data_IF_417133651714
#
_entry.id   IF_417133651714
#
_cell.length_a   1.000
_cell.length_b   1.000
_cell.length_c   1.000
_cell.angle_alpha   90.00
_cell.angle_beta   90.00
_cell.angle_gamma   90.00
#
_symmetry.space_group_name_H-M   'P 1'
#
loop_
_entity.id
_entity.type
_entity.pdbx_description
1 polymer ?
#
# COMPACT_ATOMS: atom_id res chain seq x y z
N UNK A 1 8.39 -1.12 -25.66
CA UNK A 1 8.24 -2.60 -25.48
C UNK A 1 6.89 -2.82 -25.12
N UNK A 2 6.41 -4.52 -25.97
CA UNK A 2 5.10 -5.04 -25.48
C UNK A 2 4.15 -5.09 -24.41
N UNK A 3 4.86 -5.21 -23.26
CA UNK A 3 4.70 -4.76 -21.86
C UNK A 3 3.93 -3.17 -21.47
N UNK A 4 4.34 -2.66 -22.24
CA UNK A 4 4.20 -1.21 -22.02
C UNK A 4 2.77 -0.68 -23.15
N UNK A 5 2.74 -1.18 -24.04
CA UNK A 5 1.40 -1.16 -24.54
C UNK A 5 0.10 -2.04 -24.35
N UNK A 6 0.59 -3.05 -23.79
CA UNK A 6 -0.45 -3.94 -23.04
C UNK A 6 -0.70 -3.36 -21.93
N UNK A 7 0.15 -2.50 -20.87
CA UNK A 7 -0.38 -1.74 -19.45
C UNK A 7 -0.59 -0.56 -20.24
N UNK A 8 -0.94 0.41 -21.32
CA UNK A 8 -1.54 1.60 -21.84
C UNK A 8 -2.47 1.16 -22.54
N UNK A 9 -2.77 -0.46 -23.39
CA UNK A 9 -4.20 -0.22 -23.67
C UNK A 9 -5.19 -1.00 -22.52
N UNK A 10 -5.07 -1.30 -21.50
CA UNK A 10 -5.52 -1.64 -20.48
C UNK A 10 -6.11 -0.09 -19.39
N UNK A 11 -5.30 0.06 -19.02
CA UNK A 11 -5.07 1.94 -18.79
C UNK A 11 -5.93 2.10 -19.54
N UNK A 12 -6.07 2.49 -20.61
CA UNK A 12 -6.87 3.19 -22.04
C UNK A 12 -8.47 2.68 -22.03
N UNK A 13 -8.47 1.35 -21.81
CA UNK A 13 -10.07 0.92 -21.57
C UNK A 13 -10.77 0.80 -20.42
N UNK A 14 -9.88 1.36 -19.06
CA UNK A 14 -10.81 1.85 -17.76
C UNK A 14 -10.82 3.25 -17.88
N UNK A 15 -10.28 4.04 -18.79
CA UNK A 15 -10.31 5.59 -18.64
C UNK A 15 -11.61 5.82 -19.68
N UNK A 16 -11.89 5.08 -20.84
CA UNK A 16 -13.10 4.87 -21.74
C UNK A 16 -14.08 4.40 -21.27
N UNK A 17 -14.48 3.82 -19.81
CA UNK A 17 -15.77 3.15 -19.21
C UNK A 17 -15.72 1.90 -19.93
N UNK A 18 -15.26 1.25 -20.72
CA UNK A 18 -15.19 -0.13 -21.44
C UNK A 18 -14.38 -1.37 -20.40
N UNK A 19 -14.04 -0.80 -19.28
CA UNK A 19 -13.85 -2.20 -18.41
C UNK A 19 -14.14 -1.04 -16.65
N UNK A 20 -15.09 -1.70 -16.27
CA UNK A 20 -15.70 -1.29 -14.68
C UNK A 20 -14.81 -1.29 -13.94
N UNK A 21 -15.26 -0.42 -13.35
CA UNK A 21 -14.30 -0.02 -11.83
C UNK A 21 -15.93 0.23 -10.75
N UNK A 22 -15.86 -0.60 -9.70
CA UNK A 22 -16.72 -0.40 -8.60
C UNK A 22 -16.49 0.30 -7.55
N UNK A 23 -17.67 1.36 -7.09
CA UNK A 23 -17.74 1.95 -5.58
C UNK A 23 -17.99 1.19 -4.79
N UNK A 24 -17.47 1.33 -3.65
CA UNK A 24 -18.30 0.85 -2.47
C UNK A 24 -19.05 1.50 -1.51
N UNK A 25 -19.80 1.11 -0.51
CA UNK A 25 -20.53 1.94 0.70
C UNK A 25 -19.72 2.73 1.76
N UNK A 26 -18.45 1.02 1.84
CA UNK A 26 -17.31 1.94 3.09
C UNK A 26 -16.17 2.72 2.32
N UNK A 27 -15.42 3.56 2.93
CA UNK A 27 -14.47 4.26 2.66
C UNK A 27 -13.12 3.54 2.01
N UNK A 28 -12.45 3.45 0.98
CA UNK A 28 -11.48 2.61 0.92
C UNK A 28 -10.09 3.35 0.60
N UNK A 29 -9.37 3.29 0.94
CA UNK A 29 -7.77 3.99 0.97
C UNK A 29 -6.82 3.30 0.80
N UNK A 30 -6.64 3.43 -0.68
CA UNK A 30 -5.75 2.68 -1.67
C UNK A 30 -4.16 3.10 -0.99
N UNK A 31 -3.70 2.24 -0.92
CA UNK A 31 -2.00 2.54 -1.00
C UNK A 31 -1.00 1.59 -1.61
N UNK A 32 -0.40 2.44 -2.54
CA UNK A 32 0.45 1.79 -3.92
C UNK A 32 1.40 2.58 -4.40
N UNK A 33 1.87 1.99 -4.77
CA UNK A 33 3.30 2.65 -5.92
C UNK A 33 3.63 2.46 -7.26
N UNK A 34 4.06 3.30 -8.14
CA UNK A 34 4.19 2.20 -9.73
C UNK A 34 5.97 1.81 -9.70
N UNK A 35 6.46 0.88 -9.12
CA UNK A 35 7.79 0.73 -9.07
C UNK A 35 7.78 -0.69 -8.61
N UNK A 36 8.02 -1.61 -8.77
CA UNK A 36 8.65 -2.68 -8.03
C UNK A 36 9.80 -2.23 -7.45
N UNK A 37 9.03 -2.96 -6.27
CA UNK A 37 10.32 -2.89 -4.94
C UNK A 37 9.89 -2.28 -3.69
N UNK A 38 10.65 -2.13 -2.55
CA UNK A 38 10.25 -1.94 -1.59
C UNK A 38 10.01 -0.27 -1.65
N UNK A 39 9.18 0.16 -1.64
CA UNK A 39 8.92 2.11 -1.52
C UNK A 39 8.49 2.45 -0.50
N UNK A 40 8.16 1.44 1.04
CA UNK A 40 7.98 1.81 2.27
C UNK A 40 6.34 1.30 2.56
N UNK A 41 5.47 0.96 1.11
CA UNK A 41 3.64 0.13 1.56
C UNK A 41 3.43 -0.08 2.87
N UNK A 42 4.57 -1.35 3.38
CA UNK A 42 4.01 -1.89 4.56
C UNK A 42 4.20 -0.85 6.12
N UNK A 43 5.34 -0.27 5.97
CA UNK A 43 5.56 0.66 7.07
C UNK A 43 4.28 1.72 7.03
N UNK A 44 3.81 2.26 5.79
CA UNK A 44 2.48 3.29 5.66
C UNK A 44 1.23 2.52 5.53
N UNK A 45 1.09 1.44 5.55
CA UNK A 45 -0.37 0.89 5.99
C UNK A 45 0.00 0.58 7.39
N UNK A 46 0.67 0.06 8.12
CA UNK A 46 1.37 0.56 9.23
C UNK A 46 0.70 1.76 10.21
N UNK A 47 1.27 2.45 9.70
CA UNK A 47 1.37 4.27 10.22
C UNK A 47 -0.05 4.55 10.14
N UNK A 48 -1.06 3.84 8.83
CA UNK A 48 -2.90 4.60 8.98
C UNK A 48 -3.21 3.36 9.60
N UNK A 49 -3.12 2.19 10.05
CA UNK A 49 -3.62 1.28 11.09
C UNK A 49 -3.38 1.90 12.20
N UNK A 50 -2.49 2.24 12.49
CA UNK A 50 -1.98 3.15 13.99
C UNK A 50 -2.90 4.74 14.54
N UNK A 51 -2.64 5.57 13.27
CA UNK A 51 -3.32 6.35 13.61
C UNK A 51 -5.07 6.58 13.05
N UNK A 52 -5.91 5.19 12.87
CA UNK A 52 -7.07 5.01 12.86
C UNK A 52 -7.61 3.96 13.57
N UNK A 53 -6.79 3.49 14.14
CA UNK A 53 -7.71 2.24 15.42
C UNK A 53 -7.92 2.06 16.56
N UNK A 54 -7.63 3.69 16.88
CA UNK A 54 -8.63 4.30 18.09
C UNK A 54 -9.82 4.34 17.95
N UNK A 55 -10.21 4.98 16.56
CA UNK A 55 -11.77 5.17 16.17
C UNK A 55 -12.84 4.46 15.18
N UNK A 56 -11.63 3.73 14.70
CA UNK A 56 -12.44 3.22 13.85
C UNK A 56 -11.96 1.53 13.74
N UNK A 57 -12.92 0.69 13.01
CA UNK A 57 -12.88 -0.94 12.97
C UNK A 57 -12.19 -0.87 11.46
N UNK A 58 -10.76 -1.49 11.62
CA UNK A 58 -9.95 -1.23 10.06
C UNK A 58 -10.23 -2.53 9.54
N UNK A 59 -9.69 -2.73 8.55
CA UNK A 59 -10.30 -3.76 7.50
C UNK A 59 -9.10 -3.64 6.41
N UNK A 60 -8.33 -4.69 6.29
CA UNK A 60 -6.98 -5.09 5.50
C UNK A 60 -7.22 -5.67 4.35
N UNK A 61 -7.57 -5.05 2.72
CA UNK A 61 -7.30 -5.82 1.65
C UNK A 61 -6.01 -6.13 1.01
N UNK A 62 -5.37 -7.61 1.01
CA UNK A 62 -4.25 -7.89 0.47
C UNK A 62 -4.63 -8.79 -0.67
N UNK A 63 -3.13 -9.01 -1.59
CA UNK A 63 -2.82 -9.76 -2.21
C UNK A 63 -2.60 -11.71 -2.05
N UNK A 64 -2.10 -11.25 -0.74
CA UNK A 64 -1.39 -11.94 0.21
C UNK A 64 0.07 -12.83 -0.96
N UNK A 65 0.78 -11.97 -1.42
CA UNK A 65 1.72 -12.15 -2.03
C UNK A 65 2.96 -13.18 -1.30
N UNK A 66 3.23 -14.26 -2.38
CA UNK A 66 3.68 -15.60 -2.14
C UNK A 66 3.40 -16.83 -1.12
N UNK A 67 1.71 -16.41 -0.90
CA UNK A 67 0.95 -17.41 -0.28
C UNK A 67 0.62 -18.46 -1.38
N UNK A 68 0.79 -19.58 -0.63
CA UNK A 68 0.60 -21.13 -1.67
C UNK A 68 -1.14 -21.29 -1.37
N UNK A 69 -2.23 -20.68 -0.80
CA UNK A 69 -3.67 -20.49 -0.93
C UNK A 69 -4.27 -19.90 -1.97
N UNK A 70 -5.62 -20.41 -1.89
CA UNK A 70 -5.95 -19.93 -3.04
C UNK A 70 -7.70 -19.31 -2.56
N UNK A 71 -8.13 -18.54 -3.24
CA UNK A 71 -9.47 -17.91 -3.38
C UNK A 71 -8.89 -16.60 -2.40
N UNK A 72 -10.04 -16.61 -2.08
CA UNK A 72 -10.54 -15.74 -0.88
C UNK A 72 -10.39 -16.63 0.17
N UNK A 73 -9.55 -15.43 1.45
CA UNK A 73 -9.27 -16.15 2.96
C UNK A 73 -9.33 -14.93 3.55
N UNK A 74 -9.61 -15.02 4.64
CA UNK A 74 -9.78 -14.27 5.98
C UNK A 74 -9.07 -14.99 6.62
N UNK A 75 -7.95 -13.68 7.34
CA UNK A 75 -6.99 -14.10 8.35
C UNK A 75 -7.20 -14.67 9.61
N UNK A 76 -6.82 -15.27 10.46
CA UNK A 76 -7.10 -15.96 11.88
C UNK A 76 -5.75 -15.59 12.02
N UNK A 77 -5.96 -15.64 13.68
CA UNK A 77 -4.89 -15.53 14.44
C UNK A 77 -3.99 -16.86 14.48
N UNK A 78 -2.30 -16.91 14.26
CA UNK A 78 -1.97 -17.73 13.91
C UNK A 78 -1.41 -18.69 12.54
N UNK A 79 -2.10 -17.42 11.51
CA UNK A 79 -2.23 -17.67 10.63
C UNK A 79 -1.29 -17.98 9.80
N UNK A 80 -0.38 -18.51 8.71
CA UNK A 80 1.32 -18.33 8.69
C UNK A 80 1.02 -17.44 7.23
N UNK A 81 2.32 -17.41 6.67
CA UNK A 81 2.54 -16.64 5.52
C UNK A 81 2.25 -17.28 4.55
N UNK A 82 2.29 -18.72 4.71
CA UNK A 82 1.66 -19.49 3.25
C UNK A 82 0.80 -19.68 3.28
N UNK A 83 -0.70 -19.50 4.10
CA UNK A 83 -1.98 -19.07 4.05
C UNK A 83 -2.23 -18.15 3.38
N UNK A 84 -1.66 -17.07 4.19
CA UNK A 84 -2.10 -15.75 3.90
C UNK A 84 -1.32 -14.63 3.28
N UNK A 85 0.20 -15.07 2.95
CA UNK A 85 1.32 -13.89 2.22
C UNK A 85 1.88 -13.13 3.54
N UNK A 86 3.34 -13.08 3.04
CA UNK A 86 4.32 -12.28 4.12
C UNK A 86 3.86 -11.13 4.51
N UNK A 87 3.31 -10.48 4.20
CA UNK A 87 2.92 -8.99 4.68
C UNK A 87 1.58 -8.68 5.19
N UNK A 88 0.72 -9.42 4.92
CA UNK A 88 -0.81 -9.78 5.61
C UNK A 88 -0.29 -10.63 7.02
N UNK A 89 0.80 -11.89 7.11
CA UNK A 89 0.89 -12.52 8.16
C UNK A 89 1.98 -11.14 9.14
N UNK A 90 2.60 -10.60 9.09
CA UNK A 90 3.33 -9.56 9.63
C UNK A 90 2.60 -8.70 10.41
N UNK A 91 1.38 -8.08 9.45
CA UNK A 91 0.20 -6.63 10.22
C UNK A 91 -0.52 -7.76 11.00
N UNK A 92 -0.76 -8.82 10.86
CA UNK A 92 -1.84 -9.90 11.62
C UNK A 92 -0.75 -10.12 13.27
N UNK A 93 0.56 -10.10 12.57
CA UNK A 93 1.23 -10.89 14.33
C UNK A 93 1.43 -9.52 15.15
N UNK A 94 1.21 -8.25 14.63
CA UNK A 94 1.90 -7.17 14.67
C UNK A 94 0.07 -6.19 15.78
N UNK A 95 -1.26 -6.29 15.21
CA UNK A 95 -1.91 -6.16 15.15
C UNK A 95 -3.37 -6.78 16.15
N UNK A 96 -3.14 -8.23 15.62
CA UNK A 96 -3.85 -8.96 16.02
C UNK A 96 -4.98 -9.34 15.50
N UNK A 97 -6.36 -9.36 16.45
CA UNK A 97 -8.14 -9.13 16.58
C UNK A 97 -7.96 -7.74 16.43
N UNK A 98 -6.87 -6.74 16.49
CA UNK A 98 -7.66 -5.20 16.38
C UNK A 98 -7.86 -4.67 14.95
N UNK A 99 -7.70 -5.49 13.75
CA UNK A 99 -7.68 -5.43 12.75
C UNK A 99 -8.36 -7.07 11.71
N UNK A 100 -9.42 -6.32 11.00
CA UNK A 100 -9.72 -7.56 10.01
C UNK A 100 -8.63 -7.65 8.38
N UNK A 101 -8.23 -8.89 8.60
CA UNK A 101 -7.43 -9.07 7.36
C UNK A 101 -7.88 -10.24 5.98
N UNK A 102 -8.20 -9.52 4.43
CA UNK A 102 -8.48 -10.34 3.76
C UNK A 102 -8.05 -10.08 2.69
N UNK A 103 -7.32 -11.70 2.42
CA UNK A 103 -6.15 -11.62 1.42
C UNK A 103 -7.48 -12.51 -0.12
N UNK A 104 -7.04 -11.95 -1.01
CA UNK A 104 -7.80 -12.28 -2.70
C UNK A 104 -6.91 -11.86 -3.48
N UNK A 105 -6.54 -12.38 -4.78
CA UNK A 105 -6.65 -11.62 -5.79
C UNK A 105 -7.46 -10.72 -6.42
N UNK A 106 -8.63 -11.11 -6.40
CA UNK A 106 -10.02 -10.27 -6.49
C UNK A 106 -10.43 -9.37 -5.51
N UNK A 107 -9.83 -8.24 -5.64
CA UNK A 107 -10.23 -7.27 -4.49
C UNK A 107 -11.47 -6.42 -4.28
N UNK A 108 -12.44 -6.85 -5.61
CA UNK A 108 -13.79 -6.31 -5.50
C UNK A 108 -14.53 -7.18 -4.87
N UNK A 109 -14.38 -8.95 -4.79
CA UNK A 109 -14.47 -10.42 -4.18
C UNK A 109 -14.46 -9.92 -2.36
N UNK A 110 -12.99 -9.38 -2.31
CA UNK A 110 -12.72 -8.90 -1.00
C UNK A 110 -13.76 -8.55 0.04
N UNK A 111 -13.72 -7.16 -1.32
CA UNK A 111 -14.29 -5.67 -0.35
C UNK A 111 -15.69 -5.99 -0.60
N UNK A 112 -16.41 -7.02 -1.11
CA UNK A 112 -17.90 -7.24 -1.32
C UNK A 112 -17.94 -8.46 0.15
N UNK A 113 -16.64 -9.33 0.12
CA UNK A 113 -17.30 -10.09 1.21
C UNK A 113 -17.23 -9.18 2.70
N UNK A 114 -16.55 -8.08 2.58
CA UNK A 114 -16.35 -7.57 4.22
C UNK A 114 -17.64 -6.37 4.28
N UNK A 115 -18.42 -5.85 2.72
CA UNK A 115 -19.41 -4.81 3.32
C UNK A 115 -20.21 -5.72 3.61
N UNK A 116 -20.79 -7.06 2.95
CA UNK A 116 -21.75 -8.15 3.48
C UNK A 116 -21.73 -8.57 4.53
N UNK A 117 -20.65 -8.59 5.51
CA UNK A 117 -20.54 -9.17 6.76
C UNK A 117 -21.84 -8.04 7.74
N UNK A 118 -22.20 -8.76 8.88
CA UNK A 118 -22.91 -8.24 9.86
C UNK A 118 -23.01 -6.77 9.97
N UNK A 119 -23.69 -5.75 10.22
CA UNK A 119 -23.29 -4.43 10.86
C UNK A 119 -22.15 -4.23 12.16
N UNK A 120 -22.46 -5.07 12.79
CA UNK A 120 -21.31 -5.25 14.26
C UNK A 120 -19.71 -5.72 14.01
N UNK A 121 -19.51 -6.17 12.75
CA UNK A 121 -19.01 -7.17 12.71
C UNK A 121 -18.18 -5.99 11.17
N UNK A 122 -19.05 -5.23 10.70
CA UNK A 122 -18.70 -4.35 9.51
C UNK A 122 -17.27 -3.70 9.43
N UNK A 123 -16.59 -2.81 9.06
CA UNK A 123 -15.33 -2.39 9.08
C UNK A 123 -16.24 -0.80 8.54
N UNK A 124 -15.63 0.30 9.21
CA UNK A 124 -15.52 1.31 9.02
C UNK A 124 -14.73 2.18 8.19
N UNK A 125 -13.85 1.22 7.58
CA UNK A 125 -12.59 1.71 6.97
C UNK A 125 -11.90 0.59 6.02
N UNK A 126 -11.53 0.55 4.82
CA UNK A 126 -10.94 -0.79 4.41
C UNK A 126 -9.66 -0.14 3.77
N UNK A 127 -8.06 -0.80 4.33
CA UNK A 127 -7.32 -0.05 3.42
C UNK A 127 -6.55 -1.18 2.66
N UNK A 128 -6.07 -0.75 1.45
CA UNK A 128 -5.95 -1.54 -0.18
C UNK A 128 -4.63 -1.68 -0.15
N UNK A 129 -3.98 -2.89 0.74
CA UNK A 129 -2.25 -3.12 0.13
C UNK A 129 -1.91 -3.05 -1.17
N UNK A 130 -0.74 -2.31 -1.83
CA UNK A 130 -0.63 -3.14 -3.07
C UNK A 130 -1.88 -2.55 -4.39
N UNK A 131 -2.71 -1.69 -4.19
CA UNK A 131 -4.17 -1.69 -4.54
C UNK A 131 -4.09 -0.86 -6.29
N UNK A 132 -2.91 0.14 -6.24
CA UNK A 132 -2.76 1.48 -7.50
C UNK A 132 -2.94 0.67 -8.99
N UNK A 133 -2.59 -0.54 -8.83
CA UNK A 133 -2.95 -1.00 -10.29
C UNK A 133 -4.28 -1.59 -10.34
N UNK A 134 -4.96 -2.11 -9.12
CA UNK A 134 -6.41 -2.77 -9.46
C UNK A 134 -7.41 -1.85 -9.69
N UNK A 135 -7.34 -0.76 -10.67
CA UNK A 135 -8.28 -0.57 -11.37
C UNK A 135 -9.94 -0.64 -11.55
N UNK A 136 -10.10 -2.15 -11.35
CA UNK A 136 -11.68 -2.63 -11.16
C UNK A 136 -11.85 -1.89 -9.73
N UNK A 137 -11.52 -1.55 -8.95
CA UNK A 137 -12.03 -0.69 -7.00
C UNK A 137 -11.23 0.35 -7.14
N UNK A 138 -12.67 1.24 -7.16
CA UNK A 138 -12.42 2.77 -7.32
C UNK A 138 -12.62 3.30 -5.71
N UNK A 139 -11.23 3.77 -5.46
CA UNK A 139 -11.21 4.25 -3.67
C UNK A 139 -11.37 5.30 -3.45
N UNK A 140 -11.59 6.33 -2.18
CA UNK A 140 -12.27 7.23 -1.72
C UNK A 140 -10.85 7.87 -1.62
N UNK A 141 -10.27 7.09 -1.49
CA UNK A 141 -8.46 7.88 -1.15
C UNK A 141 -7.26 6.95 -1.71
N UNK A 142 -6.83 7.75 -2.87
CA UNK A 142 -5.21 7.06 -3.51
C UNK A 142 -4.40 7.91 -2.59
N UNK A 143 -3.37 6.67 -2.19
CA UNK A 143 -2.23 7.53 -1.68
C UNK A 143 -0.73 6.70 -2.81
N UNK A 144 0.01 7.12 -3.26
CA UNK A 144 0.86 6.92 -4.34
C UNK A 144 2.28 7.04 -3.29
N UNK A 145 3.06 6.34 -3.17
CA UNK A 145 4.48 6.43 -2.29
C UNK A 145 5.24 6.33 -3.94
N UNK A 146 6.73 6.96 -4.03
CA UNK A 146 8.03 6.97 -4.49
C UNK A 146 8.80 7.06 -3.08
N UNK A 147 9.89 6.55 -3.69
CA UNK A 147 11.23 6.81 -2.76
C UNK A 147 11.88 7.98 -3.56
N UNK A 148 12.45 8.53 -1.99
CA UNK A 148 12.91 9.48 -1.95
C UNK A 148 14.47 9.58 -3.02
N UNK A 149 15.29 8.61 -3.14
CA UNK A 149 16.13 8.03 -3.42
C UNK A 149 16.69 7.31 -5.02
N UNK A 150 14.78 7.35 -5.42
CA UNK A 150 14.49 6.89 -7.16
C UNK A 150 13.15 7.54 -7.04
N UNK A 151 13.00 8.23 -7.06
CA UNK A 151 11.43 8.83 -7.82
C UNK A 151 10.99 8.09 -9.05
N UNK A 152 9.87 8.06 -9.03
CA UNK A 152 8.87 7.61 -9.93
C UNK A 152 9.14 7.94 -11.27
N UNK A 153 9.38 9.44 -11.71
CA UNK A 153 9.32 10.52 -12.92
C UNK A 153 10.59 9.77 -13.13
N UNK A 154 11.85 9.42 -12.77
CA UNK A 154 13.08 8.95 -13.17
C UNK A 154 13.17 7.85 -13.73
N UNK A 155 12.20 6.63 -13.63
CA UNK A 155 12.32 5.56 -13.98
C UNK A 155 11.51 5.23 -15.17
N UNK A 156 11.49 3.83 -15.90
CA UNK A 156 10.86 3.54 -17.03
C UNK A 156 10.50 2.40 -17.08
N UNK A 157 9.74 2.08 -18.14
CA UNK A 157 8.72 0.96 -17.42
C UNK A 157 9.58 -0.40 -17.63
N UNK A 158 9.02 -1.32 -17.07
CA UNK A 158 9.18 -2.59 -17.22
C UNK A 158 9.34 -3.39 -18.88
N UNK A 159 10.64 -3.99 -19.19
CA UNK A 159 11.73 -4.98 -18.33
C UNK A 159 12.73 -3.54 -18.33
N UNK A 160 12.85 -2.74 -18.84
CA UNK A 160 13.92 -1.66 -18.97
C UNK A 160 14.42 -1.11 -17.67
N UNK A 161 13.37 -1.18 -16.55
CA UNK A 161 13.16 -0.21 -15.41
C UNK A 161 12.16 -1.04 -14.85
N UNK A 162 11.85 -0.18 -13.69
CA UNK A 162 11.15 -0.52 -12.35
C UNK A 162 9.55 -0.18 -12.45
N UNK A 163 9.29 0.47 -13.44
CA UNK A 163 7.79 0.61 -13.23
C UNK A 163 6.34 -0.35 -14.01
N UNK A 164 5.94 -0.75 -12.87
CA UNK A 164 4.68 -1.48 -13.39
C UNK A 164 3.82 -0.93 -14.52
N UNK A 165 3.67 0.43 -14.22
CA UNK A 165 2.83 1.33 -15.17
C UNK A 165 3.62 2.78 -15.42
N UNK A 166 3.07 3.91 -16.47
CA UNK A 166 4.23 4.75 -17.13
C UNK A 166 3.69 5.68 -16.14
N UNK A 167 5.12 7.01 -15.69
CA UNK A 167 4.65 7.54 -14.49
C UNK A 167 3.73 8.40 -14.46
N UNK A 168 3.61 8.79 -15.68
CA UNK A 168 1.86 9.65 -15.72
C UNK A 168 0.68 8.87 -15.30
N UNK A 169 0.78 8.10 -15.04
CA UNK A 169 -0.23 6.66 -14.39
C UNK A 169 -0.31 7.72 -12.57
N UNK A 170 0.47 8.40 -12.56
CA UNK A 170 0.42 9.15 -10.85
C UNK A 170 -0.95 10.44 -10.81
N UNK A 171 -1.75 10.44 -11.83
CA UNK A 171 -2.47 11.68 -11.96
C UNK A 171 -3.95 11.02 -11.22
N UNK A 172 -3.86 9.88 -11.01
CA UNK A 172 -4.94 8.87 -10.50
C UNK A 172 -4.50 8.52 -8.99
N UNK A 173 -3.60 9.64 -8.35
CA UNK A 173 -3.37 9.73 -7.26
C UNK A 173 -3.96 10.59 -6.23
N UNK A 174 -4.47 11.37 -5.19
CA UNK A 174 -5.03 12.23 -4.49
C UNK A 174 -3.89 12.35 -3.59
N UNK A 175 -3.49 12.16 -2.76
CA UNK A 175 -1.59 12.05 -2.23
C UNK A 175 -0.70 11.30 -3.26
N UNK A 176 0.70 12.36 -2.82
CA UNK A 176 2.04 11.45 -3.47
C UNK A 176 2.60 11.80 -2.31
N UNK A 177 3.12 10.57 -1.68
CA UNK A 177 4.47 10.65 -0.54
C UNK A 177 5.41 10.22 -0.65
N UNK A 178 6.20 10.85 -0.78
CA UNK A 178 7.73 10.94 -0.59
C UNK A 178 8.47 10.29 0.70
N UNK A 179 8.96 8.67 0.21
CA UNK A 179 9.43 8.27 1.51
C UNK A 179 10.55 7.86 1.22
N UNK A 180 11.41 7.19 2.88
CA UNK A 180 12.42 7.11 3.16
C UNK A 180 13.51 8.74 2.81
N UNK A 181 13.00 9.92 3.34
CA UNK A 181 13.40 10.86 3.24
C UNK A 181 14.85 10.73 4.26
N UNK A 182 15.67 11.51 4.01
CA UNK A 182 16.67 11.60 4.94
C UNK A 182 16.27 12.65 6.55
N UNK A 183 16.71 11.93 7.56
CA UNK A 183 16.10 13.12 8.94
C UNK A 183 16.52 14.05 8.81
N UNK A 184 17.10 14.68 7.86
CA UNK A 184 17.73 16.27 7.65
C UNK A 184 16.97 16.64 6.27
N UNK A 185 16.12 16.51 5.92
CA UNK A 185 15.47 17.64 4.41
C UNK A 185 15.40 18.55 4.42
N UNK A 186 16.07 19.45 3.51
CA UNK A 186 16.69 21.06 3.36
C UNK A 186 15.10 21.26 2.93
N UNK A 187 14.42 22.17 3.06
CA UNK A 187 13.34 23.36 2.19
C UNK A 187 13.89 22.82 0.79
N UNK A 188 14.99 23.47 0.10
CA UNK A 188 15.65 22.87 -1.25
C UNK A 188 15.02 21.89 -1.89
N UNK A 189 15.52 20.79 -0.92
CA UNK A 189 15.87 19.01 -1.58
C UNK A 189 14.05 18.94 -1.38
N UNK A 190 13.18 19.14 -0.84
CA UNK A 190 11.67 19.68 -1.48
C UNK A 190 11.35 20.03 -2.26
N UNK A 191 11.53 21.35 -2.64
CA UNK A 191 11.16 22.11 -3.96
C UNK A 191 11.70 21.51 -4.74
N UNK A 192 12.88 20.99 -5.03
CA UNK A 192 13.69 20.06 -5.96
C UNK A 192 12.96 19.14 -6.24
N UNK A 193 12.43 18.37 -5.42
CA UNK A 193 11.24 17.06 -5.43
C UNK A 193 10.41 17.29 -5.83
N UNK A 194 9.62 18.23 -5.53
CA UNK A 194 8.32 18.47 -5.82
C UNK A 194 8.51 19.21 -7.29
N UNK A 195 9.14 19.68 -8.19
CA UNK A 195 9.63 20.00 -9.21
C UNK A 195 9.46 19.09 -9.90
N UNK A 196 10.65 18.14 -9.50
CA UNK A 196 10.93 16.53 -10.94
C UNK A 196 9.33 15.78 -10.33
N UNK A 197 8.45 15.80 -9.50
CA UNK A 197 8.13 15.06 -9.30
C UNK A 197 6.74 15.56 -10.81
N UNK A 198 6.30 16.70 -10.59
CA UNK A 198 5.86 17.73 -11.84
C UNK A 198 4.16 16.71 -11.44
N UNK A 199 3.58 17.23 -10.22
CA UNK A 199 2.69 16.86 -9.86
C UNK A 199 1.41 17.60 -10.15
N UNK A 200 0.09 16.73 -10.60
CA UNK A 200 -1.02 17.95 -10.85
C UNK A 200 -1.86 18.81 -9.80
N UNK A 201 -2.04 19.43 -10.19
CA UNK A 201 -3.34 20.73 -8.89
C UNK A 201 -3.74 19.93 -7.57
N UNK A 202 -4.38 19.20 -8.32
CA UNK A 202 -5.20 18.28 -6.97
C UNK A 202 -5.05 17.44 -6.33
N UNK A 203 -3.57 17.06 -6.60
CA UNK A 203 -2.27 16.28 -5.29
C UNK A 203 -1.84 17.31 -4.52
N UNK A 204 -1.66 16.71 -3.18
CA UNK A 204 -1.37 16.57 -2.18
C UNK A 204 0.44 16.01 -1.96
N UNK A 205 1.40 16.42 -1.91
CA UNK A 205 2.56 16.26 -1.65
C UNK A 205 3.21 16.42 0.03
N UNK A 206 3.32 14.77 0.11
CA UNK A 206 3.77 14.80 1.67
C UNK A 206 5.66 14.14 1.48
N UNK A 207 6.02 14.57 3.15
CA UNK A 207 7.50 13.45 2.76
C UNK A 207 7.28 13.10 3.98
N UNK A 208 8.13 11.13 3.79
CA UNK A 208 7.77 10.93 5.43
C UNK A 208 9.82 10.06 5.10
N UNK A 209 10.05 9.97 6.52
CA UNK A 209 11.16 8.96 6.87
C UNK A 209 10.43 8.33 7.66
N UNK A 210 11.47 7.04 7.51
CA UNK A 210 11.41 5.36 8.22
C UNK A 210 12.41 5.52 9.41
N UNK A 211 11.87 5.28 10.91
CA UNK A 211 12.30 5.51 12.02
C UNK A 211 11.85 3.87 12.29
N UNK A 212 13.46 3.00 12.28
CA UNK A 212 13.55 2.08 13.35
C UNK A 212 13.55 1.86 14.56
N UNK A 213 12.87 1.54 15.48
CA UNK A 213 12.39 0.87 16.60
C UNK A 213 14.20 -0.23 16.41
N UNK A 214 14.31 0.26 18.16
CA UNK A 214 15.05 -1.37 18.65
C UNK A 214 14.77 -2.51 18.20
N UNK A 215 15.79 -3.60 17.72
CA UNK A 215 15.45 -4.74 17.18
C UNK A 215 15.03 -5.44 18.18
N UNK A 216 13.94 -5.94 18.30
CA UNK A 216 13.07 -7.03 19.21
C UNK A 216 13.97 -8.31 18.66
N UNK A 217 14.05 -9.23 19.87
CA UNK A 217 14.17 -11.29 19.33
C UNK A 217 13.00 -11.78 19.02
N UNK A 218 12.99 -12.13 17.71
CA UNK A 218 11.83 -12.81 16.94
C UNK A 218 11.45 -13.90 17.57
N UNK A 219 12.29 -14.48 18.12
CA UNK A 219 11.97 -15.90 19.20
C UNK A 219 11.89 -16.05 20.50
N UNK A 220 11.61 -14.93 21.13
CA UNK A 220 11.40 -14.18 22.32
C UNK A 220 10.34 -13.71 22.80
N UNK A 221 9.00 -13.93 23.27
CA UNK A 221 7.98 -12.56 23.12
C UNK A 221 8.14 -12.01 24.29
N UNK A 222 9.32 -12.31 25.35
CA UNK A 222 9.49 -11.56 26.87
C UNK A 222 10.42 -10.93 26.98
N UNK A 223 11.21 -10.60 25.61
CA UNK A 223 13.07 -10.42 25.56
C UNK A 223 12.52 -8.91 25.38
N UNK A 224 13.39 -8.02 26.24
CA UNK A 224 13.71 -6.66 26.01
C UNK A 224 14.33 -6.27 24.87
N UNK A 225 13.97 -5.22 25.10
CA UNK A 225 14.33 -4.28 23.26
C UNK A 225 15.89 -4.00 23.69
N UNK A 226 16.69 -5.32 22.62
CA UNK A 226 18.16 -4.92 22.87
C UNK A 226 18.99 -3.30 22.22
N UNK A 227 19.42 -2.63 23.12
CA UNK A 227 19.91 -1.21 22.95
C UNK A 227 21.07 -1.68 21.75
N UNK A 228 21.06 -1.64 20.19
CA UNK A 228 22.07 -1.29 19.64
C UNK A 228 22.69 0.01 19.73
N UNK A 229 24.29 -0.47 20.14
CA UNK A 229 24.86 0.96 20.30
C UNK A 229 25.86 1.39 18.61
N UNK A 230 24.89 2.92 18.60
CA UNK A 230 25.29 3.29 17.03
C UNK A 230 26.39 3.65 17.01
N UNK A 231 27.45 3.51 18.13
CA UNK A 231 28.92 4.22 17.94
C UNK A 231 29.92 3.40 17.49
N UNK A 232 29.91 2.90 15.94
CA UNK A 232 30.99 2.06 15.20
C UNK A 232 31.33 2.37 13.94
#
# INVERSE_FOLDING_TARGET
GIYGVGVSLRNSLYNMGRLKSYAFPIPIICVGNLAVGGTGKTPMIEHLIRMLMGDLRIAIVSRGYRRKSFGLKVAELGDSASRIGDEPAQLLRKFGDKIQIVVDGNRVRAINHLVNQPYSQRPDVILMDDGFQHRSVRPSLSILLSSYNRLMTDDVLLPAGRLREPARARYRADVVVVTKCPTLLKPIDCTFTERRLDLYPHQKLLFSEVKYDNPVPIFQRDAEPTKIDTNA
#
